data_IF_849599132761
#
_entry.id   IF_849599132761
#
_cell.length_a   1.000
_cell.length_b   1.000
_cell.length_c   1.000
_cell.angle_alpha   90.00
_cell.angle_beta   90.00
_cell.angle_gamma   90.00
#
_symmetry.space_group_name_H-M   'P 1'
#
loop_
_entity.id
_entity.type
_entity.pdbx_description
1 polymer ?
#
# COMPACT_ATOMS: atom_id res chain seq x y z
N UNK A 1 -21.86 16.16 -23.91
CA UNK A 1 -21.22 14.94 -22.86
C UNK A 1 -20.02 14.45 -23.10
N UNK A 2 -18.46 14.38 -22.12
CA UNK A 2 -17.36 14.29 -22.38
C UNK A 2 -17.37 12.81 -21.91
N UNK A 3 -17.48 11.83 -22.61
CA UNK A 3 -17.67 10.23 -22.12
C UNK A 3 -16.45 9.84 -21.13
N UNK A 4 -16.75 9.89 -19.92
CA UNK A 4 -15.36 9.47 -18.40
C UNK A 4 -15.11 7.76 -19.03
N UNK A 5 -14.09 8.58 -19.92
CA UNK A 5 -13.05 6.95 -20.63
C UNK A 5 -11.67 6.68 -19.25
N UNK A 6 -12.07 5.64 -18.66
CA UNK A 6 -11.23 5.41 -17.56
C UNK A 6 -9.65 4.76 -17.81
N UNK A 7 -9.42 5.07 -17.05
CA UNK A 7 -7.29 4.16 -17.08
C UNK A 7 -7.81 3.03 -17.85
N UNK A 8 -6.68 2.56 -18.69
CA UNK A 8 -6.95 1.18 -18.65
C UNK A 8 -5.64 0.36 -18.42
N UNK A 9 -5.23 -0.10 -17.23
CA UNK A 9 -4.23 -0.44 -16.80
C UNK A 9 -3.24 -1.89 -17.47
N UNK A 10 -2.24 -1.82 -17.89
CA UNK A 10 -1.83 -2.91 -18.57
C UNK A 10 -2.02 -4.26 -17.68
N UNK A 11 -1.89 -5.53 -18.06
CA UNK A 11 -2.08 -6.85 -17.48
C UNK A 11 -0.66 -7.46 -18.13
N UNK A 12 0.26 -7.39 -16.66
CA UNK A 12 1.70 -8.13 -17.42
C UNK A 12 2.27 -8.85 -15.51
N UNK A 13 3.44 -9.23 -15.89
CA UNK A 13 3.98 -9.97 -14.92
C UNK A 13 5.03 -9.23 -14.11
N UNK A 14 5.25 -8.21 -14.91
CA UNK A 14 5.91 -7.47 -14.21
C UNK A 14 6.33 -5.95 -14.92
N UNK A 15 6.69 -4.51 -14.56
CA UNK A 15 6.30 -2.79 -14.54
C UNK A 15 7.15 -2.80 -16.29
N UNK A 16 8.41 -3.42 -16.55
CA UNK A 16 8.83 -3.49 -17.69
C UNK A 16 8.50 -4.00 -18.70
N UNK A 17 7.81 -5.24 -18.31
CA UNK A 17 6.85 -6.20 -19.40
C UNK A 17 5.52 -5.20 -19.73
N UNK A 18 4.83 -4.49 -18.49
CA UNK A 18 3.53 -3.72 -18.61
C UNK A 18 3.81 -2.19 -19.69
N UNK A 19 5.42 -2.39 -19.49
CA UNK A 19 5.42 -0.92 -20.60
C UNK A 19 5.85 -1.48 -22.08
N UNK A 20 6.30 -2.40 -22.20
CA UNK A 20 6.98 -3.07 -23.52
C UNK A 20 5.90 -3.87 -24.13
N UNK A 21 5.13 -4.67 -23.34
CA UNK A 21 4.47 -5.84 -24.28
C UNK A 21 3.64 -6.43 -23.38
N UNK A 22 2.42 -5.63 -22.67
CA UNK A 22 1.59 -6.09 -21.93
C UNK A 22 0.66 -7.20 -22.49
N UNK A 23 -0.12 -8.30 -21.58
CA UNK A 23 -0.98 -9.13 -22.03
C UNK A 23 -2.10 -8.50 -23.17
N UNK A 24 -2.38 -7.43 -22.44
CA UNK A 24 -3.51 -6.59 -22.83
C UNK A 24 -3.87 -5.27 -21.47
N UNK A 25 -4.98 -4.49 -21.82
CA UNK A 25 -5.22 -3.60 -20.73
C UNK A 25 -6.41 -3.79 -20.67
N UNK A 26 -6.83 -3.33 -19.10
CA UNK A 26 -8.21 -3.57 -18.24
C UNK A 26 -8.16 -2.58 -17.11
N UNK A 27 -9.66 -2.00 -16.97
CA UNK A 27 -10.05 -1.51 -15.98
C UNK A 27 -10.58 -1.65 -14.82
N UNK A 28 -10.74 -2.90 -15.08
CA UNK A 28 -11.78 -4.01 -13.46
C UNK A 28 -10.44 -5.33 -13.43
N UNK A 29 -10.27 -5.28 -12.38
CA UNK A 29 -9.58 -6.76 -11.88
C UNK A 29 -10.45 -7.70 -12.39
N UNK A 30 -11.49 -8.05 -12.54
CA UNK A 30 -11.99 -9.00 -12.91
C UNK A 30 -11.93 -9.51 -14.31
N UNK A 31 -11.52 -7.89 -15.12
CA UNK A 31 -11.23 -8.24 -16.71
C UNK A 31 -9.93 -8.35 -16.97
N UNK A 32 -9.09 -7.90 -15.97
CA UNK A 32 -7.48 -8.13 -15.75
C UNK A 32 -7.41 -9.78 -15.88
N UNK A 33 -7.97 -10.38 -14.73
CA UNK A 33 -8.03 -12.02 -14.74
C UNK A 33 -8.40 -12.32 -15.62
N UNK A 34 -9.44 -12.48 -16.34
CA UNK A 34 -10.59 -12.90 -17.43
C UNK A 34 -9.18 -13.20 -18.51
N UNK A 35 -8.66 -11.94 -18.82
CA UNK A 35 -6.91 -11.65 -19.58
C UNK A 35 -5.98 -12.42 -19.60
N UNK A 36 -5.53 -12.30 -17.79
CA UNK A 36 -4.67 -13.22 -17.23
C UNK A 36 -4.55 -14.92 -17.31
N UNK A 37 -5.67 -15.15 -17.05
CA UNK A 37 -6.21 -16.81 -17.16
C UNK A 37 -6.15 -17.09 -15.56
N UNK A 38 -5.89 -16.14 -14.53
CA UNK A 38 -4.54 -16.07 -13.74
C UNK A 38 -5.22 -15.33 -12.61
N UNK A 39 -4.92 -15.31 -11.43
CA UNK A 39 -5.32 -14.26 -10.49
C UNK A 39 -4.26 -12.83 -10.61
N UNK A 40 -4.82 -12.06 -10.35
CA UNK A 40 -3.88 -10.55 -10.73
C UNK A 40 -4.22 -9.78 -9.24
N UNK A 41 -3.10 -8.79 -8.92
CA UNK A 41 -3.05 -7.88 -8.55
C UNK A 41 -2.97 -6.39 -8.68
N UNK A 42 -2.87 -5.21 -8.31
CA UNK A 42 -2.83 -4.14 -8.70
C UNK A 42 -1.38 -3.46 -7.84
N UNK A 43 -0.60 -3.09 -8.59
CA UNK A 43 1.06 -2.66 -8.32
C UNK A 43 1.35 -1.80 -9.14
N UNK A 44 2.58 -0.62 -8.47
CA UNK A 44 3.18 0.13 -9.17
C UNK A 44 4.14 0.15 -8.69
N UNK A 45 5.36 -0.14 -9.99
CA UNK A 45 6.59 -0.23 -9.80
C UNK A 45 7.62 0.94 -10.82
N UNK A 46 8.32 1.40 -10.00
CA UNK A 46 9.33 2.02 -11.28
C UNK A 46 10.11 1.06 -12.42
N UNK A 47 10.63 1.84 -13.21
CA UNK A 47 10.90 1.25 -14.57
C UNK A 47 11.72 2.10 -15.36
N UNK A 48 12.58 1.43 -16.10
CA UNK A 48 13.60 2.27 -16.60
C UNK A 48 14.75 3.06 -16.02
N UNK A 49 15.36 3.71 -16.31
CA UNK A 49 16.73 4.63 -16.01
C UNK A 49 16.62 5.87 -14.80
N UNK A 50 17.11 6.22 -13.88
CA UNK A 50 16.83 7.10 -12.96
C UNK A 50 17.72 8.69 -13.67
N UNK A 51 16.61 10.02 -13.55
CA UNK A 51 16.89 11.12 -14.39
C UNK A 51 17.48 11.87 -13.28
N UNK A 52 18.58 12.78 -13.19
CA UNK A 52 19.08 13.74 -12.77
C UNK A 52 17.72 15.00 -12.43
N UNK A 53 17.12 15.00 -13.21
CA UNK A 53 16.34 16.18 -13.39
C UNK A 53 14.74 15.76 -14.15
N UNK A 54 13.92 16.58 -13.35
CA UNK A 54 12.72 16.11 -13.85
C UNK A 54 12.29 16.15 -15.83
N UNK A 55 13.04 17.42 -16.07
CA UNK A 55 13.45 18.05 -17.53
C UNK A 55 13.37 16.57 -18.31
N UNK A 56 14.78 15.99 -18.02
CA UNK A 56 15.14 15.19 -18.84
C UNK A 56 14.41 13.83 -18.59
N UNK A 57 13.56 13.49 -17.85
CA UNK A 57 12.93 12.12 -17.67
C UNK A 57 11.22 12.85 -18.50
N UNK A 58 10.87 14.10 -18.25
CA UNK A 58 9.64 14.11 -19.41
C UNK A 58 10.16 13.83 -20.70
N UNK A 59 11.50 14.77 -20.72
CA UNK A 59 11.71 14.45 -22.66
C UNK A 59 11.71 12.86 -23.16
N UNK A 60 12.91 12.23 -22.17
CA UNK A 60 12.91 10.68 -22.62
C UNK A 60 11.58 10.23 -22.21
N UNK A 61 10.31 10.39 -21.76
CA UNK A 61 9.05 10.01 -21.94
C UNK A 61 7.97 10.60 -22.36
N UNK A 62 8.27 11.42 -23.23
CA UNK A 62 7.17 12.30 -24.13
C UNK A 62 6.00 11.96 -24.51
N UNK A 63 5.36 12.22 -24.26
CA UNK A 63 4.16 11.40 -24.70
C UNK A 63 3.31 10.46 -23.89
N UNK A 64 3.81 9.83 -22.92
CA UNK A 64 3.75 9.13 -22.19
C UNK A 64 3.02 9.03 -20.76
N UNK A 65 3.88 10.44 -20.18
CA UNK A 65 3.06 11.12 -19.16
C UNK A 65 2.73 12.70 -19.12
N UNK A 66 2.20 13.21 -18.33
CA UNK A 66 1.74 14.49 -18.64
C UNK A 66 2.93 15.60 -18.34
N UNK A 67 3.19 16.09 -19.60
CA UNK A 67 3.92 17.50 -19.66
C UNK A 67 3.09 18.72 -19.08
N UNK A 68 3.36 19.08 -18.26
CA UNK A 68 2.45 20.73 -18.33
C UNK A 68 3.86 21.49 -19.01
N UNK A 69 4.78 21.31 -18.90
CA UNK A 69 5.53 22.29 -20.31
C UNK A 69 5.02 22.73 -21.45
N UNK A 70 4.79 21.54 -22.14
CA UNK A 70 4.18 21.26 -23.45
C UNK A 70 2.60 21.52 -23.68
N UNK A 71 2.28 20.88 -22.23
CA UNK A 71 0.22 20.94 -22.45
C UNK A 71 0.32 19.54 -22.89
N UNK A 72 0.50 18.31 -23.15
CA UNK A 72 1.13 17.37 -23.79
C UNK A 72 0.56 16.43 -22.54
N UNK A 73 -0.71 16.08 -23.03
CA UNK A 73 -1.55 14.82 -21.84
C UNK A 73 -1.77 13.46 -22.52
N UNK A 74 -1.22 12.71 -22.08
CA UNK A 74 -1.67 11.10 -22.89
C UNK A 74 -3.34 10.87 -22.46
N UNK A 75 -3.98 9.91 -23.99
CA UNK A 75 -5.45 9.67 -23.58
C UNK A 75 -5.40 9.36 -22.29
N UNK A 76 -6.85 9.53 -22.08
CA UNK A 76 -7.29 9.37 -20.32
C UNK A 76 -7.22 7.67 -20.11
N UNK A 77 -7.16 6.78 -21.57
CA UNK A 77 -6.44 5.45 -21.29
C UNK A 77 -4.94 5.09 -21.25
N UNK A 78 -4.29 5.62 -21.39
CA UNK A 78 -2.97 5.65 -21.59
C UNK A 78 -2.51 6.37 -20.09
N UNK A 79 -3.33 6.73 -19.45
CA UNK A 79 -2.30 7.61 -18.07
C UNK A 79 -2.00 6.52 -16.98
N UNK A 80 -1.69 5.90 -17.48
CA UNK A 80 -1.38 4.33 -16.26
C UNK A 80 0.47 4.58 -15.82
N UNK A 81 1.62 5.77 -16.61
CA UNK A 81 2.56 5.85 -16.50
C UNK A 81 2.61 7.09 -15.77
N UNK A 82 3.64 7.43 -15.10
CA UNK A 82 3.34 8.57 -13.70
C UNK A 82 5.14 9.17 -13.83
N UNK A 83 5.22 9.91 -13.36
CA UNK A 83 7.43 10.76 -13.38
C UNK A 83 6.73 10.59 -11.79
N UNK A 84 7.88 10.10 -10.79
CA UNK A 84 7.72 10.22 -9.23
C UNK A 84 9.14 10.71 -9.06
N UNK A 85 9.32 11.52 -8.21
CA UNK A 85 10.76 12.02 -7.66
C UNK A 85 11.17 11.17 -6.08
N UNK A 86 11.98 10.58 -6.55
CA UNK A 86 12.54 9.38 -5.30
C UNK A 86 14.11 9.87 -4.95
N UNK A 87 13.84 9.02 -3.75
CA UNK A 87 15.47 9.23 -2.54
C UNK A 87 16.65 8.28 -4.04
N UNK A 88 18.02 8.94 -4.12
CA UNK A 88 18.63 7.88 -5.19
C UNK A 88 18.85 6.53 -4.37
N UNK A 89 19.21 5.43 -4.79
CA UNK A 89 19.68 4.37 -4.20
C UNK A 89 20.90 4.98 -3.73
N UNK A 90 21.44 3.83 -2.26
CA UNK A 90 22.47 3.94 -1.25
C UNK A 90 22.49 5.53 -0.81
N UNK A 91 21.15 6.06 -0.57
CA UNK A 91 21.16 7.49 -0.17
C UNK A 91 20.71 6.90 1.33
N UNK A 92 21.32 7.14 2.53
CA UNK A 92 21.04 6.97 3.80
C UNK A 92 19.83 6.60 4.15
N UNK A 93 18.86 5.97 4.86
CA UNK A 93 17.61 6.41 5.50
C UNK A 93 17.84 7.13 6.53
N UNK A 94 16.88 7.89 6.41
CA UNK A 94 16.49 9.62 7.30
C UNK A 94 16.66 8.43 9.04
N UNK A 95 17.42 9.10 9.71
CA UNK A 95 17.46 8.66 11.17
C UNK A 95 16.11 9.58 11.81
N UNK A 96 15.63 8.71 12.93
CA UNK A 96 14.43 9.17 13.42
C UNK A 96 15.48 10.44 14.46
N UNK A 97 15.29 11.77 14.33
CA UNK A 97 15.65 13.00 15.17
C UNK A 97 14.72 12.99 16.27
N UNK A 98 15.01 12.85 17.32
CA UNK A 98 14.09 13.75 18.58
C UNK A 98 14.34 15.24 17.90
N UNK A 99 14.05 16.13 17.92
CA UNK A 99 13.00 17.70 17.63
C UNK A 99 14.53 18.02 19.25
N UNK A 100 15.14 18.54 19.28
CA UNK A 100 15.26 19.47 20.54
C UNK A 100 15.28 21.19 19.76
N UNK A 101 15.33 21.90 21.03
CA UNK A 101 15.34 23.42 20.77
C UNK A 101 16.27 23.90 21.19
N UNK A 102 17.00 24.84 21.00
CA UNK A 102 18.03 25.83 21.72
C UNK A 102 17.57 26.95 20.90
N UNK A 103 17.60 28.02 21.99
CA UNK A 103 17.09 29.03 21.85
C UNK A 103 15.95 29.98 21.20
N UNK A 104 15.28 29.26 20.75
CA UNK A 104 14.01 29.10 19.88
C UNK A 104 14.37 28.40 18.68
N UNK A 105 15.59 27.45 18.17
CA UNK A 105 15.84 27.43 17.34
C UNK A 105 15.86 25.55 17.17
N UNK A 106 15.98 25.08 15.81
CA UNK A 106 15.84 23.47 15.99
C UNK A 106 17.13 23.23 15.80
N UNK A 107 18.00 22.43 16.81
CA UNK A 107 19.66 22.21 17.17
C UNK A 107 19.58 20.59 17.38
N UNK A 108 20.69 19.74 16.98
CA UNK A 108 21.05 20.13 15.96
C UNK A 108 20.54 20.63 14.62
N UNK A 109 21.27 21.60 14.06
CA UNK A 109 20.89 21.99 12.28
C UNK A 109 20.61 20.35 11.86
N UNK A 110 19.63 20.32 10.93
CA UNK A 110 19.14 19.32 9.96
C UNK A 110 19.98 18.73 9.49
N UNK A 111 20.43 17.20 9.13
CA UNK A 111 21.19 16.61 7.77
C UNK A 111 20.70 17.10 6.63
N UNK A 112 21.98 17.07 5.44
CA UNK A 112 21.43 17.32 4.56
C UNK A 112 20.61 16.68 4.08
N UNK A 113 19.64 17.06 2.92
CA UNK A 113 18.83 16.09 2.62
C UNK A 113 19.23 15.36 1.23
N UNK A 114 18.62 13.90 1.38
CA UNK A 114 19.21 13.31 0.77
C UNK A 114 19.23 12.98 -1.16
N UNK A 115 20.00 12.76 -2.07
CA UNK A 115 19.68 13.58 -3.47
C UNK A 115 18.85 12.82 -3.24
N UNK A 116 17.67 12.96 -4.99
CA UNK A 116 16.83 12.52 -5.49
C UNK A 116 16.97 12.39 -6.82
N UNK A 117 16.31 11.21 -6.96
CA UNK A 117 16.11 11.16 -8.75
C UNK A 117 14.94 11.05 -9.27
N UNK A 118 14.48 11.37 -10.60
CA UNK A 118 13.09 10.97 -11.37
C UNK A 118 13.18 10.00 -11.88
N UNK A 119 11.87 8.92 -11.80
CA UNK A 119 11.72 7.66 -12.17
C UNK A 119 10.79 7.30 -12.38
N UNK A 120 10.41 6.70 -14.03
CA UNK A 120 8.96 6.02 -13.80
C UNK A 120 8.01 5.60 -13.44
N UNK A 121 7.48 5.27 -12.85
CA UNK A 121 6.14 4.35 -12.48
C UNK A 121 5.33 4.06 -13.32
N UNK A 122 4.81 2.76 -13.46
CA UNK A 122 4.08 2.37 -14.01
C UNK A 122 2.95 1.54 -13.18
N UNK A 123 1.46 2.01 -13.57
CA UNK A 123 0.24 1.16 -12.86
C UNK A 123 0.02 0.14 -13.65
N UNK A 124 -0.26 -1.15 -12.99
CA UNK A 124 -0.63 -2.14 -14.17
C UNK A 124 -1.65 -3.18 -13.06
N UNK A 125 -1.80 -4.18 -14.01
CA UNK A 125 -2.17 -5.39 -13.30
C UNK A 125 -1.48 -6.71 -12.96
N UNK A 126 -0.67 -6.76 -12.13
CA UNK A 126 0.34 -7.97 -12.35
C UNK A 126 -0.41 -8.99 -11.85
N UNK A 127 0.58 -9.89 -12.73
CA UNK A 127 -0.04 -12.02 -12.90
C UNK A 127 0.77 -12.42 -11.97
N UNK A 128 -0.19 -13.38 -11.30
CA UNK A 128 0.65 -14.22 -10.11
C UNK A 128 0.79 -13.39 -9.01
N UNK A 129 0.24 -12.49 -8.74
CA UNK A 129 0.39 -11.98 -7.12
C UNK A 129 -0.63 -11.18 -6.48
N UNK A 130 -1.57 -12.19 -6.87
CA UNK A 130 -3.15 -11.90 -5.17
C UNK A 130 -2.10 -12.51 -4.80
N UNK A 131 -1.43 -12.03 -3.55
CA UNK A 131 -0.92 -12.31 -1.75
C UNK A 131 -2.00 -13.32 -1.86
N UNK A 132 -1.50 -14.79 -1.93
CA UNK A 132 -2.74 -15.73 -2.18
C UNK A 132 -2.73 -15.46 -0.33
N UNK A 133 -3.68 -15.30 0.59
CA UNK A 133 -3.81 -15.15 1.94
C UNK A 133 -3.06 -15.86 2.64
N UNK A 134 -1.66 -15.91 3.15
CA UNK A 134 -0.84 -16.97 3.86
C UNK A 134 -1.91 -16.42 5.13
N UNK A 135 -2.38 -17.86 5.52
CA UNK A 135 -2.58 -17.44 6.56
C UNK A 135 -1.79 -17.44 7.81
N UNK A 136 -1.61 -16.32 7.63
CA UNK A 136 -0.56 -15.48 8.84
C UNK A 136 -0.91 -15.62 10.18
N UNK A 137 -0.06 -16.56 11.15
CA UNK A 137 -0.73 -16.58 12.35
C UNK A 137 -1.48 -15.11 12.95
N UNK A 138 -2.10 -15.42 13.94
CA UNK A 138 -2.30 -14.04 14.62
C UNK A 138 -1.50 -13.64 15.34
N UNK A 139 -1.17 -12.09 15.18
CA UNK A 139 -0.40 -11.25 15.93
C UNK A 139 -0.09 -11.81 17.43
N UNK A 140 -0.95 -12.06 18.20
CA UNK A 140 -1.11 -12.66 19.74
C UNK A 140 -0.61 -13.44 19.55
N UNK A 141 -0.47 -15.04 18.89
CA UNK A 141 -0.24 -16.17 18.86
C UNK A 141 1.34 -16.17 18.62
N UNK A 142 1.90 -15.35 17.34
CA UNK A 142 3.06 -15.31 16.87
C UNK A 142 3.78 -14.56 17.33
N UNK A 143 3.35 -13.79 18.82
CA UNK A 143 3.90 -13.04 19.79
C UNK A 143 4.34 -14.00 21.15
N UNK A 144 3.15 -15.30 21.32
CA UNK A 144 3.43 -16.16 22.26
C UNK A 144 4.37 -17.10 22.08
N UNK A 145 4.41 -17.38 20.70
CA UNK A 145 5.56 -18.31 20.46
C UNK A 145 6.62 -18.08 20.51
N UNK A 146 7.09 -16.79 20.52
CA UNK A 146 8.84 -16.00 20.43
C UNK A 146 9.55 -16.84 19.16
N UNK A 147 8.83 -16.99 17.84
CA UNK A 147 9.55 -17.55 16.60
C UNK A 147 9.85 -16.35 16.09
N UNK A 148 11.31 -16.26 15.41
CA UNK A 148 12.31 -15.39 14.54
C UNK A 148 11.10 -15.58 13.19
N UNK A 149 10.17 -14.51 13.15
CA UNK A 149 9.87 -14.42 11.73
C UNK A 149 10.10 -14.32 10.51
N UNK A 150 9.82 -13.78 9.37
CA UNK A 150 9.91 -13.43 8.61
C UNK A 150 9.76 -12.01 7.77
N UNK A 151 10.61 -11.62 7.18
CA UNK A 151 9.86 -10.25 7.56
C UNK A 151 8.54 -9.83 6.23
N UNK A 152 8.45 -11.13 5.35
CA UNK A 152 7.30 -10.89 4.24
C UNK A 152 5.36 -11.81 5.55
N UNK A 153 6.14 -12.65 6.37
CA UNK A 153 5.66 -12.43 7.34
C UNK A 153 4.88 -11.90 8.27
N UNK A 154 6.06 -10.82 8.58
CA UNK A 154 5.58 -9.42 9.47
C UNK A 154 4.77 -8.51 8.31
N UNK A 155 4.94 -8.26 7.34
CA UNK A 155 3.94 -7.74 6.70
C UNK A 155 2.44 -8.35 6.71
N UNK A 156 2.46 -9.21 6.03
CA UNK A 156 1.16 -9.89 6.07
C UNK A 156 0.47 -9.94 7.66
N UNK A 157 0.91 -10.06 8.54
CA UNK A 157 0.27 -10.07 10.06
C UNK A 157 -0.13 -8.57 10.23
N UNK A 158 0.50 -7.43 9.58
CA UNK A 158 0.54 -6.11 10.24
C UNK A 158 -1.04 -5.49 9.41
N UNK A 159 -1.22 -6.27 8.14
CA UNK A 159 -2.56 -6.13 7.12
C UNK A 159 -3.38 -6.97 7.53
N UNK A 160 -3.56 -7.76 8.41
CA UNK A 160 -4.42 -8.72 8.48
C UNK A 160 -5.52 -7.98 9.83
N UNK A 161 -6.89 -8.14 9.45
CA UNK A 161 -7.96 -7.62 10.60
C UNK A 161 -7.77 -8.02 11.64
N UNK A 162 -7.45 -7.98 12.97
CA UNK A 162 -7.85 -8.46 14.25
C UNK A 162 -9.22 -9.41 14.38
N UNK A 163 -8.98 -10.52 14.29
CA UNK A 163 -9.68 -11.50 14.67
C UNK A 163 -9.93 -11.96 16.12
N UNK A 164 -11.73 -12.02 16.63
CA UNK A 164 -11.26 -12.82 18.21
C UNK A 164 -10.67 -14.36 18.13
N UNK A 165 -9.49 -14.30 19.05
CA UNK A 165 -8.98 -15.80 19.07
C UNK A 165 -9.80 -16.49 19.54
N UNK A 166 -10.79 -15.96 20.77
CA UNK A 166 -11.68 -17.21 21.47
C UNK A 166 -13.07 -16.48 21.24
N UNK A 167 -14.01 -17.10 21.86
CA UNK A 167 -15.15 -16.96 21.94
C UNK A 167 -14.83 -15.53 22.80
N UNK A 168 -15.36 -14.63 23.08
CA UNK A 168 -15.74 -13.73 23.94
C UNK A 168 -16.65 -14.37 24.88
N UNK A 169 -15.57 -14.34 26.18
CA UNK A 169 -16.65 -15.11 27.53
C UNK A 169 -17.02 -14.36 27.66
N UNK A 170 -18.83 -14.79 28.63
CA UNK A 170 -19.68 -14.10 28.95
C UNK A 170 -19.06 -13.67 30.05
N UNK A 171 -19.31 -12.24 30.35
CA UNK A 171 -19.47 -12.10 31.29
C UNK A 171 -20.04 -12.42 32.15
N UNK A 172 -19.77 -12.42 33.86
CA UNK A 172 -20.14 -13.42 34.63
C UNK A 172 -21.27 -12.51 35.13
N UNK A 173 -22.56 -12.48 33.88
CA UNK A 173 -23.61 -11.58 34.71
C UNK A 173 -24.12 -11.84 35.54
N UNK A 174 -23.98 -11.12 37.07
CA UNK A 174 -24.01 -11.13 38.76
C UNK A 174 -22.80 -10.05 39.45
N UNK A 175 -21.77 -10.00 38.52
CA UNK A 175 -20.89 -8.82 39.67
C UNK A 175 -21.93 -7.36 40.18
N UNK A 176 -22.99 -7.29 39.13
CA UNK A 176 -23.82 -5.73 39.54
C UNK A 176 -25.52 -5.82 39.19
N UNK A 177 -25.48 -7.37 39.79
CA UNK A 177 -27.23 -7.56 39.97
C UNK A 177 -27.56 -8.77 40.48
N UNK A 178 -28.56 -8.56 41.49
CA UNK A 178 -29.33 -8.90 42.70
C UNK A 178 -30.91 -9.86 42.28
N UNK A 179 -30.85 -11.07 42.36
CA UNK A 179 -32.39 -11.50 42.09
C UNK A 179 -33.14 -11.57 43.77
N UNK A 180 -34.07 -11.06 43.91
CA UNK A 180 -34.65 -10.85 45.54
C UNK A 180 -35.40 -12.62 45.37
N UNK A 181 -35.61 -13.06 46.75
CA UNK A 181 -35.85 -14.28 46.93
C UNK A 181 -37.21 -14.38 46.63
N UNK A 182 -38.27 -13.16 46.56
CA UNK A 182 -39.66 -13.32 46.50
C UNK A 182 -40.08 -13.12 44.77
N UNK A 183 -38.97 -13.11 43.74
CA UNK A 183 -39.55 -12.45 43.10
C UNK A 183 -38.19 -12.88 41.62
N UNK A 184 -37.47 -14.09 41.77
CA UNK A 184 -36.02 -15.01 41.39
C UNK A 184 -35.91 -14.87 40.22
N UNK A 185 -37.26 -14.22 39.10
CA UNK A 185 -37.29 -14.11 37.89
C UNK A 185 -36.70 -12.56 37.35
N UNK A 186 -36.82 -11.84 38.66
CA UNK A 186 -37.23 -10.35 38.05
C UNK A 186 -35.17 -10.26 38.44
N UNK A 187 -34.51 -9.24 37.20
CA UNK A 187 -33.17 -8.85 37.91
C UNK A 187 -33.08 -7.83 37.84
N UNK A 188 -32.14 -7.23 39.15
CA UNK A 188 -32.12 -5.86 39.66
C UNK A 188 -30.81 -5.38 39.85
N UNK A 189 -30.48 -4.29 39.22
CA UNK A 189 -29.04 -4.15 39.74
C UNK A 189 -28.87 -4.20 41.05
N UNK A 190 -27.41 -4.09 41.31
CA UNK A 190 -26.82 -3.62 42.75
C UNK A 190 -26.33 -2.54 42.84
N UNK A 191 -26.90 -2.03 43.91
CA UNK A 191 -26.30 -0.44 44.40
C UNK A 191 -25.11 -0.07 45.21
#
# INVERSE_FOLDING_TARGET
MRAMTAILYPVATNAEQALSRPLGRAARQSEAGRRAGEAVAFATDAVGPAFATREAALDAYAGRVDDERTGAMPDAEDRYCRLVEQVAEGAPRPKSVQPSYADGHRWPAPPKAPRTVWRLTVSYWRIGTADRPLEAPQARQARKSKQDLDPDTLRAIARTPMRPTKPQQPLDIGLFEIRPPDAPHIVMPDE
#
